data_IF_133716455568
#
_entry.id   IF_133716455568
#
_cell.length_a   1.000
_cell.length_b   1.000
_cell.length_c   1.000
_cell.angle_alpha   90.00
_cell.angle_beta   90.00
_cell.angle_gamma   90.00
#
_symmetry.space_group_name_H-M   'P 1'
#
loop_
_entity.id
_entity.type
_entity.pdbx_description
1 polymer ?
#
# COMPACT_ATOMS: atom_id res chain seq x y z
N UNK A 1 45.28 -7.26 -20.15
CA UNK A 1 45.51 -7.56 -18.80
C UNK A 1 45.50 -6.25 -17.83
N UNK A 2 45.97 -5.29 -18.39
CA UNK A 2 45.65 -4.42 -17.31
C UNK A 2 44.99 -4.14 -16.54
N UNK A 3 43.52 -4.35 -17.80
CA UNK A 3 42.20 -3.88 -17.37
C UNK A 3 41.60 -5.04 -16.26
N UNK A 4 42.05 -6.12 -16.62
CA UNK A 4 41.71 -7.10 -15.42
C UNK A 4 42.30 -6.81 -14.04
N UNK A 5 43.85 -6.94 -13.78
CA UNK A 5 44.90 -6.00 -12.97
C UNK A 5 43.85 -4.74 -12.25
N UNK A 6 43.05 -3.94 -12.83
CA UNK A 6 42.57 -2.62 -12.43
C UNK A 6 41.34 -3.04 -11.87
N UNK A 7 40.29 -3.68 -12.19
CA UNK A 7 38.87 -4.93 -11.75
C UNK A 7 39.20 -5.30 -10.47
N UNK A 8 40.27 -5.95 -10.85
CA UNK A 8 40.75 -7.16 -9.46
C UNK A 8 41.39 -5.80 -8.18
N UNK A 9 41.98 -5.01 -8.44
CA UNK A 9 42.21 -3.89 -7.40
C UNK A 9 40.92 -3.18 -6.99
N UNK A 10 40.09 -2.85 -7.44
CA UNK A 10 38.49 -2.16 -7.56
C UNK A 10 37.84 -2.86 -6.42
N UNK A 11 37.81 -4.29 -6.86
CA UNK A 11 36.83 -5.45 -6.21
C UNK A 11 37.95 -5.96 -4.64
N UNK A 12 38.81 -5.54 -5.04
CA UNK A 12 39.49 -5.78 -3.72
C UNK A 12 39.43 -5.29 -2.62
N UNK A 13 39.59 -3.75 -3.18
CA UNK A 13 39.07 -2.32 -2.45
C UNK A 13 38.15 -2.00 -1.67
N UNK A 14 36.94 -2.75 -2.03
CA UNK A 14 35.48 -2.78 -2.07
C UNK A 14 35.09 -3.37 -1.09
N UNK A 15 35.65 -4.69 -0.98
CA UNK A 15 35.95 -5.72 0.14
C UNK A 15 36.03 -5.16 1.05
N UNK A 16 36.50 -4.29 1.53
CA UNK A 16 37.55 -3.68 2.82
C UNK A 16 37.00 -2.84 3.33
N UNK A 17 36.15 -1.96 2.41
CA UNK A 17 35.13 -0.73 3.03
C UNK A 17 34.00 -1.18 3.93
N UNK A 18 33.62 -0.20 4.64
CA UNK A 18 32.79 -0.35 5.74
C UNK A 18 31.09 -1.09 4.84
N UNK A 19 30.68 -1.74 5.49
CA UNK A 19 29.02 -2.04 4.47
C UNK A 19 28.32 -0.95 4.52
N UNK A 20 27.37 -0.94 3.32
CA UNK A 20 26.54 -0.15 3.08
C UNK A 20 25.06 -0.55 3.24
N UNK A 21 25.45 -1.72 3.80
CA UNK A 21 23.67 -2.70 3.60
C UNK A 21 23.37 -2.28 5.27
N UNK A 22 22.04 -2.16 5.49
CA UNK A 22 21.38 -2.20 7.09
C UNK A 22 21.12 -3.59 6.80
N UNK A 23 21.44 -4.16 8.74
CA UNK A 23 21.18 -5.44 9.00
C UNK A 23 19.40 -5.41 9.51
N UNK A 24 18.49 -5.18 8.23
CA UNK A 24 17.42 -5.93 8.63
C UNK A 24 17.70 -7.28 9.15
N UNK A 25 16.27 -7.47 10.33
CA UNK A 25 15.48 -6.75 10.52
C UNK A 25 15.64 -5.83 11.62
N UNK A 26 16.68 -5.97 12.12
CA UNK A 26 17.02 -4.98 13.26
C UNK A 26 17.34 -3.23 13.37
N UNK A 27 17.70 -3.11 11.71
CA UNK A 27 17.80 -1.86 10.96
C UNK A 27 16.75 -1.61 9.85
N UNK A 28 15.73 -0.21 9.96
CA UNK A 28 14.85 -0.47 9.08
C UNK A 28 15.43 0.87 8.33
N UNK A 29 15.49 0.88 7.06
CA UNK A 29 15.40 1.85 6.34
C UNK A 29 14.04 2.91 6.29
N UNK A 30 14.10 4.16 5.88
CA UNK A 30 13.24 4.89 6.28
C UNK A 30 12.01 4.87 4.81
N UNK A 31 11.20 4.70 4.65
CA UNK A 31 10.15 5.03 3.81
C UNK A 31 9.61 5.85 2.91
N UNK A 32 9.74 6.42 1.53
CA UNK A 32 9.40 7.20 1.01
C UNK A 32 7.82 7.20 0.86
N UNK A 33 7.38 8.25 1.10
CA UNK A 33 5.85 8.97 1.04
C UNK A 33 5.01 7.76 0.04
N UNK A 34 5.70 7.84 -1.22
CA UNK A 34 4.99 7.03 -2.17
C UNK A 34 5.30 4.97 -1.47
N UNK A 35 5.60 4.77 -0.60
CA UNK A 35 5.98 3.33 -0.62
C UNK A 35 4.40 2.73 -0.78
N UNK A 36 4.45 1.56 -1.01
CA UNK A 36 3.41 0.81 -1.60
C UNK A 36 3.18 -0.57 -0.93
N UNK A 37 2.55 -0.44 0.62
CA UNK A 37 2.68 -2.08 1.73
C UNK A 37 1.35 -2.11 1.67
N UNK A 38 0.57 -2.13 2.43
CA UNK A 38 -0.36 -3.09 2.55
C UNK A 38 -1.45 -2.10 2.55
N UNK A 39 -2.78 -2.38 1.99
CA UNK A 39 -3.61 -1.78 1.65
C UNK A 39 -5.14 -1.42 2.92
N UNK A 40 -5.69 -0.18 2.96
CA UNK A 40 -6.13 0.34 3.98
C UNK A 40 -6.90 0.85 3.43
N UNK A 41 -8.40 1.04 4.22
CA UNK A 41 -9.74 2.00 3.80
C UNK A 41 -9.38 3.58 4.71
N UNK A 42 -9.87 4.21 4.58
CA UNK A 42 -9.74 5.39 5.41
C UNK A 42 -10.93 6.14 5.88
N UNK A 43 -11.15 6.53 7.26
CA UNK A 43 -12.04 7.45 7.79
C UNK A 43 -12.02 8.67 7.63
N UNK A 44 -13.49 9.45 7.68
CA UNK A 44 -13.32 10.95 7.80
C UNK A 44 -13.38 11.30 9.23
N UNK A 45 -12.71 11.89 10.06
CA UNK A 45 -12.84 12.64 11.03
C UNK A 45 -13.84 11.99 12.02
N UNK A 46 -15.01 12.48 11.47
CA UNK A 46 -16.37 11.67 12.22
C UNK A 46 -16.45 10.07 12.32
N UNK A 47 -15.27 9.54 11.34
CA UNK A 47 -15.69 8.14 12.25
C UNK A 47 -16.67 7.27 10.49
N UNK A 48 -16.53 8.12 9.90
CA UNK A 48 -17.48 7.76 8.76
C UNK A 48 -16.53 6.97 7.21
N UNK A 49 -17.11 6.24 7.00
CA UNK A 49 -15.93 5.24 6.09
C UNK A 49 -16.53 6.60 4.30
N UNK A 50 -15.08 7.10 4.14
CA UNK A 50 -15.09 7.65 3.11
C UNK A 50 -15.19 6.97 1.73
N UNK A 51 -15.56 5.98 1.74
CA UNK A 51 -15.32 5.23 0.37
C UNK A 51 -16.84 4.80 0.12
N UNK A 52 -17.47 5.68 -1.34
CA UNK A 52 -18.63 6.34 -1.49
C UNK A 52 -19.14 4.92 -2.77
N UNK A 53 -18.32 3.97 -2.82
CA UNK A 53 -18.89 2.74 -3.69
C UNK A 53 -18.89 3.02 -5.04
N UNK A 54 -17.42 4.07 -5.48
CA UNK A 54 -17.69 4.35 -7.31
C UNK A 54 -17.79 3.28 -7.79
N UNK A 55 -16.55 2.02 -7.61
CA UNK A 55 -15.98 1.38 -8.23
C UNK A 55 -14.93 1.46 -8.85
N UNK A 56 -14.44 2.51 -9.26
CA UNK A 56 -12.96 3.03 -9.75
C UNK A 56 -11.89 2.11 -9.54
N UNK A 57 -11.82 1.73 -8.29
CA UNK A 57 -10.13 0.67 -8.30
C UNK A 57 -10.83 -0.47 -8.73
N UNK A 58 -12.02 -0.67 -8.39
CA UNK A 58 -12.71 -2.73 -9.08
C UNK A 58 -11.76 -2.68 -10.78
N UNK A 59 -12.39 -1.33 -11.30
CA UNK A 59 -12.22 -1.16 -12.95
C UNK A 59 -10.89 -1.06 -12.99
N UNK A 60 -10.18 -0.50 -12.88
CA UNK A 60 -8.63 0.05 -12.98
C UNK A 60 -7.67 -1.24 -12.55
N UNK A 61 -8.06 -2.19 -11.54
CA UNK A 61 -7.12 -3.39 -11.10
C UNK A 61 -6.66 -4.24 -12.18
N UNK A 62 -5.42 -4.17 -12.43
CA UNK A 62 -5.21 -5.06 -13.93
C UNK A 62 -5.20 -6.46 -13.31
N UNK A 63 -4.93 -6.74 -12.13
CA UNK A 63 -5.13 -7.94 -11.59
C UNK A 63 -6.97 -8.71 -11.05
N UNK A 64 -7.20 -7.60 -10.75
CA UNK A 64 -9.13 -8.18 -10.99
C UNK A 64 -9.10 -8.73 -8.99
N UNK A 65 -7.91 -7.83 -8.59
CA UNK A 65 -8.14 -8.48 -7.61
C UNK A 65 -8.87 -7.70 -5.96
N UNK A 66 -9.80 -6.63 -6.62
CA UNK A 66 -10.53 -6.22 -5.60
C UNK A 66 -11.95 -6.72 -6.14
N UNK A 67 -12.81 -6.75 -5.24
CA UNK A 67 -14.97 -6.90 -5.10
C UNK A 67 -14.80 -5.94 -4.36
N UNK A 68 -16.32 -5.05 -5.25
CA UNK A 68 -17.35 -4.07 -4.43
C UNK A 68 -18.30 -4.68 -4.68
N UNK A 69 -19.35 -4.83 -3.35
CA UNK A 69 -21.11 -4.72 -3.56
C UNK A 69 -21.21 -3.04 -2.75
N UNK A 70 -21.79 -2.50 -3.32
CA UNK A 70 -22.68 -1.57 -3.07
C UNK A 70 -24.31 -1.71 -2.68
N UNK A 71 -24.54 -1.00 -1.53
CA UNK A 71 -26.22 -0.73 -1.42
C UNK A 71 -26.38 0.91 -1.10
N UNK A 72 -27.74 1.30 -1.83
CA UNK A 72 -28.07 2.27 -1.65
C UNK A 72 -28.58 2.85 -0.26
N UNK A 73 -28.56 4.17 -0.23
CA UNK A 73 -28.85 4.40 1.27
C UNK A 73 -30.64 5.27 1.24
N UNK A 74 -30.84 5.34 2.59
CA UNK A 74 -32.01 6.30 2.16
C UNK A 74 -31.91 7.31 1.98
N UNK A 75 -31.07 8.20 1.37
CA UNK A 75 -31.02 9.49 1.29
C UNK A 75 -30.36 9.45 -0.47
N UNK A 76 -30.64 8.35 -0.52
CA UNK A 76 -30.13 8.37 -2.42
C UNK A 76 -28.62 7.81 -2.66
N UNK A 77 -27.62 8.40 -1.64
CA UNK A 77 -26.42 8.01 -1.51
C UNK A 77 -25.81 6.66 -1.92
N UNK A 78 -24.30 6.11 -2.01
CA UNK A 78 -24.00 4.51 -2.37
C UNK A 78 -23.36 4.18 -1.29
N UNK A 79 -23.58 3.33 -0.19
CA UNK A 79 -22.99 2.89 0.57
C UNK A 79 -22.01 1.35 0.48
N UNK A 80 -20.59 0.93 0.59
CA UNK A 80 -20.02 0.30 -0.16
C UNK A 80 -20.34 -1.15 1.44
N UNK A 81 -21.12 -2.03 1.04
CA UNK A 81 -21.48 -3.47 1.99
C UNK A 81 -20.56 -4.26 2.26
N UNK A 82 -19.53 -4.61 0.73
CA UNK A 82 -18.37 -5.53 0.55
C UNK A 82 -17.52 -4.20 -0.05
N UNK A 83 -16.18 -4.90 0.39
CA UNK A 83 -14.99 -4.50 -0.36
C UNK A 83 -13.55 -5.43 0.31
N UNK A 84 -13.27 -6.19 -0.53
CA UNK A 84 -12.51 -6.97 -0.22
C UNK A 84 -10.96 -6.98 -1.17
N UNK A 85 -10.20 -7.51 -1.15
CA UNK A 85 -8.71 -7.35 -1.81
C UNK A 85 -8.42 -8.65 -1.61
N UNK A 86 -8.18 -9.62 -2.76
CA UNK A 86 -7.02 -10.62 -2.57
C UNK A 86 -5.86 -10.27 -2.85
N UNK A 87 -4.96 -10.27 -1.53
CA UNK A 87 -3.68 -9.92 -1.33
C UNK A 87 -3.18 -10.44 -2.16
N UNK A 88 -3.17 -11.96 -2.76
CA UNK A 88 -1.97 -12.59 -3.37
C UNK A 88 -2.18 -12.54 -5.04
N UNK A 89 -3.12 -11.92 -5.24
CA UNK A 89 -3.25 -11.90 -6.81
C UNK A 89 -2.93 -9.98 -6.89
N UNK A 90 -3.13 -9.44 -5.52
CA UNK A 90 -2.43 -7.36 -5.99
C UNK A 90 -0.98 -7.68 -6.30
N UNK A 91 -0.65 -6.73 -6.81
CA UNK A 91 0.38 -6.59 -8.14
C UNK A 91 0.78 -5.18 -7.27
N UNK A 92 0.31 -4.91 -6.29
CA UNK A 92 0.89 -3.74 -5.49
C UNK A 92 1.28 -2.29 -6.60
N UNK A 93 0.75 -1.86 -8.00
CA UNK A 93 0.73 -1.13 -8.75
C UNK A 93 -0.08 0.20 -8.63
N UNK A 94 -0.71 0.15 -7.10
CA UNK A 94 -1.04 1.58 -6.83
C UNK A 94 -2.11 1.92 -7.58
N UNK A 95 -2.73 1.83 -8.59
CA UNK A 95 -4.04 2.25 -9.57
C UNK A 95 -4.96 2.31 -9.18
N UNK A 96 -5.57 1.51 -7.92
CA UNK A 96 -6.44 1.79 -6.72
C UNK A 96 -6.43 3.23 -6.37
N UNK A 97 -5.21 3.34 -5.68
CA UNK A 97 -5.38 4.22 -5.04
C UNK A 97 -5.36 5.78 -6.08
N UNK A 98 -4.65 5.65 -7.07
CA UNK A 98 -4.44 6.87 -7.77
C UNK A 98 -5.91 6.94 -8.40
N UNK A 99 -7.05 6.53 -8.86
CA UNK A 99 -8.34 6.36 -9.59
C UNK A 99 -9.22 6.63 -7.96
N UNK A 100 -9.05 6.73 -6.77
CA UNK A 100 -9.58 7.23 -5.81
C UNK A 100 -9.86 8.52 -5.77
N UNK A 101 -11.34 8.65 -5.69
CA UNK A 101 -11.56 10.09 -5.84
C UNK A 101 -11.94 11.15 -4.27
N UNK A 102 -12.01 10.05 -3.64
CA UNK A 102 -12.15 10.53 -2.52
C UNK A 102 -11.27 10.36 -0.69
N UNK A 103 -9.48 9.55 -1.91
CA UNK A 103 -8.96 9.15 -0.82
C UNK A 103 -9.09 8.19 -0.13
N UNK A 104 -10.21 6.74 -0.27
CA UNK A 104 -10.79 6.38 0.48
C UNK A 104 -9.49 4.85 0.57
N UNK A 105 -9.53 4.32 -0.70
CA UNK A 105 -8.13 3.43 -0.36
C UNK A 105 -7.34 3.92 -0.98
N UNK A 106 -6.11 3.38 -0.08
CA UNK A 106 -4.72 4.18 0.24
C UNK A 106 -3.91 2.45 0.49
N UNK A 107 -2.47 2.73 -0.04
CA UNK A 107 -1.52 1.46 0.72
C UNK A 107 -0.04 2.30 1.84
N UNK A 108 -0.24 1.81 2.63
CA UNK A 108 0.32 2.16 3.94
C UNK A 108 1.47 1.46 3.79
N UNK A 109 2.16 2.12 5.20
CA UNK A 109 3.42 1.95 5.16
C UNK A 109 4.11 0.56 5.35
N UNK A 110 3.47 -0.08 5.83
CA UNK A 110 3.46 -1.61 6.60
C UNK A 110 3.23 -2.60 5.49
N UNK A 111 4.51 -3.12 5.57
CA UNK A 111 5.22 -4.71 4.29
C UNK A 111 5.43 -5.47 4.73
N UNK A 112 5.49 -5.83 6.54
CA UNK A 112 5.59 -6.61 7.09
C UNK A 112 4.40 -7.53 7.53
N UNK A 113 3.66 -8.23 6.45
CA UNK A 113 2.60 -8.95 6.74
C UNK A 113 2.56 -10.35 6.08
N UNK A 114 3.56 -11.28 5.98
CA UNK A 114 3.43 -12.44 5.62
C UNK A 114 2.38 -13.47 6.59
N UNK A 115 1.91 -14.44 6.03
CA UNK A 115 1.47 -15.31 6.44
C UNK A 115 1.42 -16.73 6.13
N UNK A 116 0.80 -17.68 7.00
CA UNK A 116 0.83 -19.49 6.77
C UNK A 116 -0.42 -19.88 5.70
N UNK A 117 -1.14 -19.00 5.60
CA UNK A 117 -2.56 -19.32 4.80
C UNK A 117 -3.10 -18.38 3.88
N UNK A 118 -3.79 -18.39 2.65
CA UNK A 118 -4.35 -17.66 2.24
C UNK A 118 -5.40 -17.26 2.15
N UNK A 119 -6.16 -17.69 2.96
CA UNK A 119 -7.19 -17.10 3.71
C UNK A 119 -6.97 -15.83 4.01
N UNK A 120 -5.94 -15.88 5.09
CA UNK A 120 -5.54 -14.33 6.19
C UNK A 120 -5.20 -13.29 4.93
N UNK A 121 -4.47 -14.06 3.36
CA UNK A 121 -4.53 -12.65 2.91
C UNK A 121 -5.55 -12.39 2.07
N UNK A 122 -6.94 -12.95 2.01
CA UNK A 122 -7.88 -12.15 1.52
C UNK A 122 -8.39 -11.18 2.71
N UNK A 123 -8.24 -9.99 2.29
CA UNK A 123 -8.59 -9.04 3.20
C UNK A 123 -10.18 -8.38 2.71
N UNK A 124 -11.02 -8.58 3.70
CA UNK A 124 -12.35 -8.05 3.94
C UNK A 124 -12.16 -6.16 4.08
N UNK A 125 -13.56 -6.02 4.33
CA UNK A 125 -13.85 -4.43 4.42
C UNK A 125 -13.29 -3.81 5.87
N UNK A 126 -13.86 -5.11 6.94
CA UNK A 126 -13.18 -4.76 7.87
C UNK A 126 -11.88 -4.82 8.40
N UNK A 127 -11.09 -5.70 8.15
CA UNK A 127 -9.24 -5.40 8.29
C UNK A 127 -8.99 -4.68 7.34
N UNK A 128 -9.45 -3.96 5.88
CA UNK A 128 -9.05 -2.80 5.33
C UNK A 128 -9.05 -1.36 6.32
N UNK A 129 -10.36 -1.46 7.03
CA UNK A 129 -10.64 -0.11 8.02
C UNK A 129 -10.28 -0.21 8.70
N UNK A 130 -9.52 -1.50 9.80
CA UNK A 130 -8.61 -1.54 10.92
C UNK A 130 -7.16 -1.37 10.70
N UNK A 131 -7.03 -1.58 9.15
CA UNK A 131 -5.22 -0.97 8.62
C UNK A 131 -5.64 0.55 8.95
N UNK A 132 -6.72 1.23 7.93
CA UNK A 132 -6.92 2.45 8.08
C UNK A 132 -6.98 3.40 9.56
N UNK A 133 -7.10 2.82 10.39
CA UNK A 133 -7.80 3.03 11.95
C UNK A 133 -6.38 3.04 12.37
N UNK A 134 -5.29 2.06 12.09
CA UNK A 134 -3.95 1.80 12.97
C UNK A 134 -3.01 2.74 11.88
N UNK A 135 -3.05 3.17 11.02
CA UNK A 135 -2.20 3.64 9.80
C UNK A 135 -2.30 5.37 9.66
N UNK A 136 -3.70 5.99 9.90
CA UNK A 136 -4.46 7.18 9.99
C UNK A 136 -3.61 8.34 9.35
N UNK A 137 -2.10 8.44 10.80
CA UNK A 137 -1.87 9.47 11.09
C UNK A 137 -0.35 9.66 10.27
N UNK A 138 -0.11 8.71 9.44
CA UNK A 138 1.01 8.16 8.54
C UNK A 138 0.29 8.44 6.91
N UNK A 139 -0.76 7.87 6.94
CA UNK A 139 -1.39 7.95 5.82
C UNK A 139 -1.62 9.22 5.36
N UNK A 140 -2.27 10.64 6.20
CA UNK A 140 -2.51 11.66 6.14
C UNK A 140 -1.25 12.42 5.75
N UNK A 141 -0.16 12.25 6.28
CA UNK A 141 0.53 12.67 6.61
C UNK A 141 1.87 12.69 4.93
N UNK A 142 1.52 11.68 5.18
CA UNK A 142 1.81 10.74 3.53
C UNK A 142 1.12 11.74 2.03
N UNK A 143 -0.02 11.36 2.51
CA UNK A 143 -1.01 12.06 1.30
C UNK A 143 -0.92 13.82 0.98
N UNK A 144 -0.70 14.34 2.19
CA UNK A 144 -0.25 15.77 2.24
C UNK A 144 0.87 16.29 1.62
N UNK A 145 2.07 15.41 1.66
CA UNK A 145 3.16 15.67 2.01
C UNK A 145 3.59 15.68 0.00
N UNK A 146 2.50 14.39 -0.72
CA UNK A 146 2.44 13.92 -1.94
C UNK A 146 1.25 14.81 -2.38
N UNK A 147 1.10 15.95 -1.87
CA UNK A 147 -0.01 16.57 -2.53
C UNK A 147 -0.25 17.65 -3.64
N UNK A 148 1.23 17.74 -3.90
CA UNK A 148 1.87 18.52 -5.16
C UNK A 148 1.91 17.74 -6.28
N UNK A 149 1.94 16.57 -6.41
CA UNK A 149 2.05 15.47 -7.45
C UNK A 149 1.02 14.93 -7.94
N UNK A 150 -0.24 14.95 -7.02
CA UNK A 150 -1.58 14.20 -7.10
C UNK A 150 -2.84 15.22 -8.00
#
# INVERSE_FOLDING_TARGET
>A
MIDFLTGLSIAIKETFKAKKTINYPFEKGSLGTRSRGEHALRRYPNGEERCIACKLCEAVCPAQAITIESKERDDGSRKTIRYDIDMLKCIYCGLCEESCPVDAIVQGPNFEFATESREELYYTKEKLLENGDRWENILAANIKADSSHR
#
